data_IF_518672993151
#
_entry.id   IF_518672993151
#
_cell.length_a   1.000
_cell.length_b   1.000
_cell.length_c   1.000
_cell.angle_alpha   90.00
_cell.angle_beta   90.00
_cell.angle_gamma   90.00
#
_symmetry.space_group_name_H-M   'P 1'
#
loop_
_entity.id
_entity.type
_entity.pdbx_description
1 polymer ?
#
# COMPACT_ATOMS: atom_id res chain seq x y z
N UNK A 1 2.23 -9.49 18.74
CA UNK A 1 2.94 -8.67 18.50
C UNK A 1 2.85 -7.89 19.22
N UNK A 2 3.48 -6.90 20.28
CA UNK A 2 3.84 -6.43 21.73
C UNK A 2 2.97 -5.09 21.07
N UNK A 3 1.76 -4.47 22.27
CA UNK A 3 1.10 -3.37 21.82
C UNK A 3 1.91 -2.29 21.69
N UNK A 4 3.16 -2.02 22.73
CA UNK A 4 3.96 -0.64 22.82
C UNK A 4 4.82 -0.97 21.95
N UNK A 5 5.46 -1.64 21.79
CA UNK A 5 6.69 -1.35 20.06
C UNK A 5 5.69 -1.01 19.22
N UNK A 6 4.32 -1.58 18.70
CA UNK A 6 4.29 -1.10 17.41
C UNK A 6 3.27 0.30 17.85
N UNK A 7 2.96 0.92 18.88
CA UNK A 7 2.30 2.31 19.05
C UNK A 7 3.37 3.30 19.08
N UNK A 8 4.81 2.74 19.40
CA UNK A 8 5.59 3.53 19.56
C UNK A 8 6.73 3.50 17.55
N UNK A 9 6.79 2.61 17.40
CA UNK A 9 6.63 2.52 15.89
C UNK A 9 5.85 3.34 15.21
N UNK A 10 4.63 3.25 15.10
CA UNK A 10 3.89 3.69 14.67
C UNK A 10 3.70 5.99 14.53
N UNK A 11 4.39 6.17 15.86
CA UNK A 11 4.34 7.46 15.92
C UNK A 11 5.68 7.78 15.32
N UNK A 12 7.00 7.03 15.63
CA UNK A 12 8.23 7.22 14.48
C UNK A 12 7.73 7.48 13.18
N UNK A 13 7.29 6.26 12.57
CA UNK A 13 6.65 6.47 11.14
C UNK A 13 6.08 7.36 10.63
N UNK A 14 4.90 7.95 11.94
CA UNK A 14 3.43 8.96 11.23
C UNK A 14 4.76 10.36 11.43
N UNK A 15 5.10 10.31 12.35
CA UNK A 15 5.65 11.74 12.83
C UNK A 15 7.12 12.19 12.15
N UNK A 16 7.98 11.17 12.06
CA UNK A 16 9.57 11.79 11.20
C UNK A 16 9.50 10.64 9.68
N UNK A 17 9.16 9.49 10.05
CA UNK A 17 9.62 8.94 8.30
C UNK A 17 9.01 9.29 7.38
N UNK A 18 7.49 8.99 7.47
CA UNK A 18 6.35 9.37 6.26
C UNK A 18 6.75 10.73 5.80
N UNK A 19 6.51 11.89 7.10
CA UNK A 19 6.38 13.10 6.43
C UNK A 19 7.84 13.37 5.84
N UNK A 20 8.85 13.11 6.50
CA UNK A 20 10.20 13.64 5.72
C UNK A 20 9.93 13.07 3.96
N UNK A 21 10.52 11.54 3.81
CA UNK A 21 9.81 11.41 2.75
C UNK A 21 9.02 11.44 1.87
N UNK A 22 7.79 12.10 2.31
CA UNK A 22 6.95 12.15 1.46
C UNK A 22 7.01 13.19 1.24
N UNK A 23 7.62 14.75 1.50
CA UNK A 23 8.14 15.73 1.27
C UNK A 23 8.82 15.86 0.40
N UNK A 24 9.60 14.73 -0.14
CA UNK A 24 10.74 14.53 -1.14
C UNK A 24 9.85 14.83 -2.41
N UNK A 25 8.28 13.92 -2.45
CA UNK A 25 7.97 13.93 -3.96
C UNK A 25 6.45 15.03 -3.72
N UNK A 26 6.04 14.83 -2.69
CA UNK A 26 4.80 15.79 -2.84
C UNK A 26 4.80 17.13 -2.02
N UNK A 27 5.87 17.38 -1.00
CA UNK A 27 6.09 18.90 -0.44
C UNK A 27 6.88 20.02 -1.47
N UNK A 28 7.47 19.64 -2.91
CA UNK A 28 8.20 20.51 -4.09
C UNK A 28 9.74 20.08 -3.50
N UNK A 29 10.01 19.02 -2.69
CA UNK A 29 11.35 18.38 -2.67
C UNK A 29 12.51 17.57 -4.26
N UNK A 30 13.23 17.04 -3.57
CA UNK A 30 14.86 17.18 -4.68
C UNK A 30 13.61 15.83 -5.85
N UNK A 31 12.81 14.72 -5.14
CA UNK A 31 12.07 13.72 -6.21
C UNK A 31 10.92 14.25 -6.84
N UNK A 32 10.38 15.26 -6.76
CA UNK A 32 9.47 16.39 -7.53
C UNK A 32 10.15 17.24 -8.47
N UNK A 33 11.69 18.08 -7.90
CA UNK A 33 12.24 18.98 -9.12
C UNK A 33 13.11 17.99 -10.04
N UNK A 34 13.10 16.80 -9.65
CA UNK A 34 14.14 15.59 -10.71
C UNK A 34 12.77 15.02 -11.55
N UNK A 35 11.64 15.11 -11.61
CA UNK A 35 10.26 14.28 -12.25
C UNK A 35 9.97 13.84 -11.53
N UNK A 36 9.99 12.93 -10.64
CA UNK A 36 9.56 11.57 -10.54
C UNK A 36 8.12 11.50 -10.54
N UNK A 37 7.31 10.45 -10.64
CA UNK A 37 5.89 11.08 -10.87
C UNK A 37 5.27 9.46 -10.21
N UNK A 38 4.69 10.21 -8.81
CA UNK A 38 3.86 9.29 -8.11
C UNK A 38 2.38 9.84 -7.86
N UNK A 39 1.56 9.24 -8.70
CA UNK A 39 0.52 10.05 -8.77
C UNK A 39 -0.86 10.09 -7.16
N UNK A 40 -1.02 8.73 -7.01
CA UNK A 40 -1.40 8.38 -5.28
C UNK A 40 -0.37 7.94 -4.56
N UNK A 41 0.69 7.95 -4.74
CA UNK A 41 1.75 7.15 -3.89
C UNK A 41 2.34 5.98 -3.62
N UNK A 42 2.65 5.36 -4.84
CA UNK A 42 3.11 4.01 -5.16
C UNK A 42 4.61 3.90 -4.20
N UNK A 43 4.75 5.02 -4.31
CA UNK A 43 6.24 4.96 -3.64
C UNK A 43 6.04 5.52 -1.94
N UNK A 44 5.45 6.82 -2.16
CA UNK A 44 5.30 7.48 -1.11
C UNK A 44 4.62 7.14 0.06
N UNK A 45 3.77 6.13 -0.33
CA UNK A 45 2.45 5.21 0.55
C UNK A 45 2.96 4.04 0.89
N UNK A 46 2.79 3.23 -0.38
CA UNK A 46 2.98 1.80 -0.60
C UNK A 46 4.10 0.85 -0.30
N UNK A 47 5.55 1.71 -0.94
CA UNK A 47 6.77 1.52 -0.66
C UNK A 47 7.33 1.84 0.37
N UNK A 48 6.98 2.65 0.76
CA UNK A 48 7.38 3.24 2.31
C UNK A 48 7.15 2.68 3.14
N UNK A 49 5.83 2.02 3.54
CA UNK A 49 5.13 1.21 4.44
C UNK A 49 6.05 -0.55 4.13
N UNK A 50 5.80 -0.83 3.01
CA UNK A 50 6.68 -2.06 2.50
C UNK A 50 8.59 -2.22 2.82
N UNK A 51 9.07 -1.00 3.17
CA UNK A 51 10.37 -1.21 3.17
C UNK A 51 10.45 -0.97 5.03
N UNK A 52 9.67 -0.26 5.53
CA UNK A 52 9.87 0.01 6.64
C UNK A 52 9.55 -1.64 7.58
N UNK A 53 8.52 -2.16 6.91
CA UNK A 53 7.85 -3.82 7.31
C UNK A 53 8.62 -4.51 6.97
N UNK A 54 9.78 -4.52 5.79
CA UNK A 54 10.83 -5.35 5.66
C UNK A 54 12.24 -5.19 6.61
N UNK A 55 12.47 -3.66 6.96
CA UNK A 55 13.00 -3.82 7.73
C UNK A 55 13.07 -4.14 9.28
N UNK A 56 11.26 -4.12 9.94
CA UNK A 56 11.17 -4.66 10.90
C UNK A 56 11.24 -6.14 11.22
N UNK A 57 10.97 -6.72 9.45
CA UNK A 57 10.72 -8.42 9.72
C UNK A 57 12.51 -8.83 9.82
N UNK A 58 13.50 -8.08 9.15
CA UNK A 58 14.86 -8.13 8.88
C UNK A 58 15.23 -8.16 10.39
N UNK A 59 14.83 -7.39 11.12
CA UNK A 59 15.12 -7.35 12.58
C UNK A 59 14.77 -8.50 13.74
N UNK A 60 13.35 -8.36 13.21
CA UNK A 60 12.69 -9.29 14.42
C UNK A 60 12.49 -10.80 14.27
N UNK A 61 12.80 -11.20 12.67
CA UNK A 61 13.17 -12.59 12.35
C UNK A 61 11.56 -13.23 11.83
N UNK A 62 11.77 -14.69 11.47
CA UNK A 62 10.42 -14.81 11.51
C UNK A 62 9.87 -15.98 12.18
N UNK A 63 8.37 -15.74 12.20
CA UNK A 63 7.49 -16.49 13.41
C UNK A 63 7.99 -17.92 13.57
N UNK A 64 8.23 -18.21 15.00
CA UNK A 64 8.40 -19.46 15.49
C UNK A 64 7.66 -20.73 14.46
N UNK A 65 8.21 -21.76 13.97
CA UNK A 65 7.57 -22.98 13.58
C UNK A 65 6.95 -22.54 11.85
N UNK A 66 7.29 -21.74 11.85
CA UNK A 66 7.55 -20.89 10.17
C UNK A 66 8.21 -22.03 9.58
N UNK A 67 9.66 -21.53 9.48
CA UNK A 67 10.67 -22.63 8.78
C UNK A 67 11.37 -23.69 9.85
N UNK A 68 10.93 -24.95 9.43
CA UNK A 68 11.66 -26.19 9.96
C UNK A 68 12.09 -27.40 9.49
N UNK A 69 13.31 -27.38 9.49
CA UNK A 69 14.24 -28.40 8.49
C UNK A 69 14.46 -27.74 7.23
N UNK A 70 14.67 -26.47 7.15
CA UNK A 70 14.50 -25.98 5.91
C UNK A 70 13.42 -25.97 5.12
N UNK A 71 12.41 -26.61 5.73
CA UNK A 71 10.89 -26.59 4.70
C UNK A 71 10.08 -25.21 5.26
N UNK A 72 9.04 -25.06 4.82
CA UNK A 72 8.55 -23.86 4.95
C UNK A 72 6.91 -24.49 5.36
N UNK A 73 6.48 -24.18 6.83
CA UNK A 73 5.74 -24.65 7.31
C UNK A 73 4.51 -23.60 6.90
N UNK A 74 3.29 -23.93 6.23
CA UNK A 74 2.00 -23.09 5.89
C UNK A 74 1.55 -22.55 7.63
N UNK A 75 1.19 -21.50 7.21
CA UNK A 75 0.39 -20.93 8.78
C UNK A 75 -0.85 -20.28 8.09
N UNK A 76 -1.78 -21.09 7.70
CA UNK A 76 -3.28 -20.92 7.34
C UNK A 76 -3.84 -19.57 7.84
N UNK A 77 -4.88 -18.53 6.83
CA UNK A 77 -5.45 -17.32 7.25
C UNK A 77 -6.28 -18.02 8.65
N UNK A 78 -6.77 -16.59 9.65
CA UNK A 78 -7.35 -17.41 10.75
C UNK A 78 -9.20 -17.19 10.12
N UNK A 79 -9.06 -16.18 9.43
CA UNK A 79 -10.62 -16.20 8.46
C UNK A 79 -10.56 -15.64 7.44
N UNK A 80 -10.91 -16.51 6.51
CA UNK A 80 -10.97 -16.46 5.23
C UNK A 80 -11.87 -15.36 4.87
N UNK A 81 -13.75 -15.50 5.20
CA UNK A 81 -14.52 -14.49 5.37
C UNK A 81 -14.05 -13.10 5.30
N UNK A 82 -13.69 -13.18 6.51
CA UNK A 82 -13.03 -11.56 6.98
C UNK A 82 -11.89 -11.00 6.46
N UNK A 83 -11.09 -11.64 5.85
CA UNK A 83 -10.18 -11.59 4.90
C UNK A 83 -10.77 -10.59 3.26
N UNK A 84 -11.68 -11.65 2.61
CA UNK A 84 -12.59 -10.88 1.69
C UNK A 84 -13.02 -9.80 2.14
N UNK A 85 -13.70 -9.45 3.37
CA UNK A 85 -14.70 -8.19 3.62
C UNK A 85 -13.13 -7.23 3.75
N UNK A 86 -12.32 -7.33 4.26
CA UNK A 86 -10.80 -6.53 4.00
C UNK A 86 -10.54 -6.04 3.02
N UNK A 87 -10.35 -6.73 2.13
CA UNK A 87 -10.47 -6.79 0.46
C UNK A 87 -11.42 -5.70 -0.04
N UNK A 88 -12.48 -6.01 0.13
CA UNK A 88 -13.85 -5.67 -0.71
C UNK A 88 -13.62 -4.02 0.12
N UNK A 89 -13.67 -3.76 1.45
CA UNK A 89 -13.48 -2.46 2.06
C UNK A 89 -11.87 -1.33 1.70
N UNK A 90 -11.00 -2.22 1.02
CA UNK A 90 -9.71 -1.63 0.86
C UNK A 90 -10.06 -1.36 -0.94
N UNK A 91 -10.10 -2.33 -1.28
CA UNK A 91 -10.89 -2.18 -2.99
C UNK A 91 -12.04 -0.20 -2.97
N UNK A 92 -12.82 -1.02 -2.30
CA UNK A 92 -14.02 0.81 -2.29
C UNK A 92 -13.25 1.89 -2.09
N UNK A 93 -12.34 1.61 -0.63
CA UNK A 93 -11.47 3.12 -0.46
C UNK A 93 -10.53 3.20 -1.49
N UNK A 94 -10.08 2.24 -2.46
CA UNK A 94 -8.93 2.71 -2.93
C UNK A 94 -9.59 3.80 -4.54
N UNK A 95 -11.06 3.56 -4.64
CA UNK A 95 -11.44 4.33 -5.49
C UNK A 95 -11.36 6.03 -4.95
N UNK A 96 -11.93 6.54 -3.81
CA UNK A 96 -11.46 7.42 -2.80
C UNK A 96 -9.90 7.57 -2.63
N UNK A 97 -9.18 7.07 -2.35
CA UNK A 97 -7.36 6.95 -2.57
C UNK A 97 -6.97 7.35 -3.68
N UNK A 98 -7.05 7.04 -4.62
CA UNK A 98 -6.64 7.27 -6.55
C UNK A 98 -7.42 8.36 -6.89
N UNK A 99 -8.63 8.37 -6.74
CA UNK A 99 -9.07 9.46 -7.70
C UNK A 99 -9.50 11.27 -6.75
N UNK A 100 -9.13 10.91 -5.50
CA UNK A 100 -9.30 11.89 -4.85
C UNK A 100 -7.60 12.53 -4.78
N UNK A 101 -6.70 11.93 -5.64
CA UNK A 101 -5.68 12.00 -5.78
C UNK A 101 -5.61 13.57 -7.28
N UNK A 102 -6.55 13.54 -7.62
CA UNK A 102 -6.88 14.03 -8.77
C UNK A 102 -7.01 15.71 -7.80
N UNK A 103 -7.20 16.18 -6.54
CA UNK A 103 -7.34 16.93 -5.92
C UNK A 103 -8.71 18.16 -5.76
N UNK A 104 -9.04 18.00 -7.26
CA UNK A 104 -10.13 19.23 -7.93
C UNK A 104 -10.53 18.73 -8.89
N UNK A 105 -12.44 18.83 -8.79
CA UNK A 105 -12.77 18.86 -9.81
C UNK A 105 -13.25 20.19 -10.34
N UNK A 106 -13.00 20.89 -10.48
CA UNK A 106 -13.46 22.18 -11.66
C UNK A 106 -13.59 22.71 -12.96
N UNK A 107 -13.78 21.48 -13.09
CA UNK A 107 -14.17 22.17 -15.27
C UNK A 107 -14.33 20.15 -15.69
N UNK A 108 -14.97 20.14 -16.68
CA UNK A 108 -15.12 19.24 -17.69
C UNK A 108 -13.70 18.12 -17.68
N UNK A 109 -12.63 18.52 -18.18
CA UNK A 109 -11.54 17.96 -18.07
C UNK A 109 -11.10 16.99 -16.87
N UNK A 110 -10.94 17.75 -15.57
CA UNK A 110 -10.77 17.38 -14.46
C UNK A 110 -11.89 16.08 -13.71
N UNK A 111 -13.31 16.23 -14.08
CA UNK A 111 -14.43 15.23 -14.05
C UNK A 111 -13.84 14.07 -15.06
N UNK A 112 -13.57 14.35 -16.17
CA UNK A 112 -13.29 13.09 -17.03
C UNK A 112 -11.33 12.20 -16.42
N UNK A 113 -10.69 13.09 -16.07
CA UNK A 113 -9.82 12.94 -15.67
C UNK A 113 -10.16 11.71 -14.18
N UNK A 114 -10.48 12.35 -13.65
CA UNK A 114 -11.18 11.33 -11.87
C UNK A 114 -11.93 10.04 -12.39
N UNK A 115 -12.55 10.10 -13.71
CA UNK A 115 -13.59 8.80 -14.49
C UNK A 115 -12.64 7.90 -14.81
N UNK A 116 -11.67 8.27 -15.63
CA UNK A 116 -10.50 7.45 -15.91
C UNK A 116 -10.07 7.12 -14.91
N UNK A 117 -9.00 7.48 -13.64
CA UNK A 117 -8.74 6.98 -12.52
C UNK A 117 -9.56 5.99 -11.93
N UNK A 118 -10.57 5.71 -12.30
CA UNK A 118 -11.40 5.05 -11.19
C UNK A 118 -11.32 4.12 -12.20
N UNK A 119 -11.78 3.99 -13.60
CA UNK A 119 -11.96 2.85 -14.41
C UNK A 119 -10.41 2.00 -14.31
N UNK A 120 -9.56 2.65 -14.44
CA UNK A 120 -7.86 1.94 -14.06
C UNK A 120 -7.73 1.33 -12.84
N UNK A 121 -7.99 2.52 -12.17
CA UNK A 121 -8.14 1.56 -10.09
C UNK A 121 -9.53 0.24 -10.46
N UNK A 122 -10.19 0.36 -11.15
CA UNK A 122 -10.81 -1.06 -10.93
C UNK A 122 -10.31 -2.13 -12.02
N UNK A 123 -9.74 -1.54 -13.38
CA UNK A 123 -9.41 -2.82 -14.24
C UNK A 123 -7.89 -3.34 -13.42
N UNK A 124 -6.83 -2.52 -13.03
CA UNK A 124 -6.07 -3.07 -12.19
C UNK A 124 -6.14 -3.96 -11.26
N UNK A 125 -7.35 -3.76 -10.40
CA UNK A 125 -7.29 -4.44 -9.33
C UNK A 125 -8.21 -6.12 -9.91
N UNK A 126 -8.78 -5.72 -11.32
CA UNK A 126 -9.55 -7.08 -11.82
C UNK A 126 -8.21 -7.53 -12.46
N UNK A 127 -7.47 -7.11 -13.17
CA UNK A 127 -5.86 -7.33 -14.02
C UNK A 127 -5.35 -8.40 -12.98
N UNK A 128 -4.81 -7.75 -11.71
CA UNK A 128 -4.32 -8.35 -10.37
C UNK A 128 -4.87 -9.96 -9.90
N UNK A 129 -6.32 -9.67 -9.48
CA UNK A 129 -6.53 -10.73 -9.44
C UNK A 129 -7.07 -12.15 -10.65
N UNK A 130 -7.28 -11.61 -11.68
CA UNK A 130 -6.87 -12.23 -12.65
C UNK A 130 -5.29 -13.41 -12.63
N UNK A 131 -4.50 -12.25 -12.95
CA UNK A 131 -3.01 -12.73 -13.44
C UNK A 131 -2.82 -13.47 -12.20
N UNK A 132 -3.30 -13.28 -10.53
CA UNK A 132 -3.20 -14.34 -9.56
C UNK A 132 -3.76 -16.00 -9.67
N UNK A 133 -4.90 -15.68 -10.00
CA UNK A 133 -5.70 -16.85 -10.37
C UNK A 133 -5.09 -17.62 -11.57
N UNK A 134 -4.56 -17.17 -12.76
CA UNK A 134 -3.50 -17.64 -13.92
C UNK A 134 -2.41 -18.49 -13.22
N UNK A 135 -1.83 -17.71 -12.46
CA UNK A 135 -0.07 -18.37 -11.93
C UNK A 135 -0.87 -18.83 -10.82
N UNK A 136 -1.71 -18.95 -10.18
CA UNK A 136 -2.27 -19.93 -9.05
C UNK A 136 -1.13 -21.72 -9.47
N UNK A 137 -0.28 -22.29 -9.05
CA UNK A 137 -0.36 -23.80 -9.16
C UNK A 137 -0.96 -24.41 -8.09
#
# INVERSE_FOLDING_TARGET
MKLWPFLAFCVVMTSIIYPVQGYWKWGGGFLDEAGFSDFAGSGVVHLCGAVAALAGVIVLGARKGKYEGGKVNAMPGANLPLATLGTFILWLGWFGFNGGSELIISNVAEANAVSMVFVNTNLAAAGGVMGALILLK
#
